data_IF_587182990224
#
_entry.id   IF_587182990224
#
_cell.length_a   1.000
_cell.length_b   1.000
_cell.length_c   1.000
_cell.angle_alpha   90.00
_cell.angle_beta   90.00
_cell.angle_gamma   90.00
#
_symmetry.space_group_name_H-M   'P 1'
#
loop_
_entity.id
_entity.type
_entity.pdbx_description
1 polymer ?
#
# COMPACT_ATOMS: atom_id res chain seq x y z
N UNK A 1 14.93 9.03 17.55
CA UNK A 1 14.67 8.01 16.56
C UNK A 1 13.98 8.40 15.90
N UNK A 2 13.56 8.42 14.56
CA UNK A 2 13.09 8.74 13.47
C UNK A 2 11.98 7.63 12.95
N UNK A 3 11.09 8.42 12.71
CA UNK A 3 10.18 7.98 12.16
C UNK A 3 9.96 7.79 10.56
N UNK A 4 9.52 6.92 9.96
CA UNK A 4 9.91 6.64 8.66
C UNK A 4 8.77 7.58 7.86
N UNK A 5 8.74 7.66 6.92
CA UNK A 5 8.42 9.04 5.82
C UNK A 5 7.72 8.24 5.15
N UNK A 6 6.02 8.19 5.28
CA UNK A 6 5.21 7.83 3.44
C UNK A 6 6.05 7.93 2.27
N UNK A 7 6.62 8.61 1.90
CA UNK A 7 7.55 8.73 0.44
C UNK A 7 8.70 7.29 0.83
N UNK A 8 9.60 7.48 1.81
CA UNK A 8 10.35 6.27 1.95
C UNK A 8 9.67 4.86 2.04
N UNK A 9 7.99 4.64 2.58
CA UNK A 9 7.73 3.42 2.27
C UNK A 9 7.38 3.07 0.65
N UNK A 10 6.92 3.99 0.50
CA UNK A 10 6.01 4.03 -1.23
C UNK A 10 7.89 3.80 -1.55
N UNK A 11 8.74 4.33 -1.81
CA UNK A 11 10.16 4.18 -2.49
C UNK A 11 10.57 2.42 -1.85
N UNK A 12 10.01 1.91 -1.35
CA UNK A 12 10.64 0.76 -0.40
C UNK A 12 9.79 -0.31 -1.14
N UNK A 13 8.71 -0.01 -1.75
CA UNK A 13 7.79 -1.14 -2.12
C UNK A 13 8.23 -2.45 -3.23
N UNK A 14 9.19 -1.09 -4.40
CA UNK A 14 9.89 -2.25 -5.16
C UNK A 14 10.89 -2.98 -4.46
N UNK A 15 11.39 -2.67 -3.09
CA UNK A 15 12.68 -3.49 -2.74
C UNK A 15 11.90 -4.36 -2.34
N UNK A 16 10.89 -4.57 -1.19
CA UNK A 16 10.36 -5.64 -0.49
C UNK A 16 9.13 -6.58 -1.62
N UNK A 17 9.01 -5.89 -2.41
CA UNK A 17 8.12 -6.28 -3.35
C UNK A 17 8.59 -8.27 -3.22
N UNK A 18 7.82 -8.78 -3.32
CA UNK A 18 7.91 -10.73 -3.54
C UNK A 18 6.92 -11.07 -4.35
N UNK A 19 7.94 -10.83 -5.98
CA UNK A 19 7.64 -11.54 -7.18
C UNK A 19 7.13 -12.74 -7.49
N UNK A 20 7.26 -13.71 -5.92
CA UNK A 20 7.14 -14.76 -5.98
C UNK A 20 5.47 -15.36 -5.87
N UNK A 21 4.76 -14.47 -4.99
CA UNK A 21 3.82 -14.44 -4.58
C UNK A 21 2.98 -13.43 -4.78
N UNK A 22 3.07 -12.75 -6.22
CA UNK A 22 2.94 -11.81 -7.09
C UNK A 22 2.48 -12.41 -8.36
N UNK A 23 2.66 -13.48 -8.71
CA UNK A 23 2.84 -14.35 -9.88
C UNK A 23 1.63 -14.06 -10.62
N UNK A 24 1.71 -13.30 -11.92
CA UNK A 24 0.88 -13.43 -12.60
C UNK A 24 -0.52 -12.54 -12.37
N UNK A 25 -0.15 -11.75 -11.53
CA UNK A 25 -0.72 -10.06 -11.39
C UNK A 25 -0.40 -9.21 -12.26
N UNK A 26 -1.54 -8.17 -12.40
CA UNK A 26 -1.41 -7.13 -13.76
C UNK A 26 -2.47 -6.05 -12.82
N UNK A 27 -1.76 -5.48 -11.99
CA UNK A 27 -2.28 -4.94 -11.07
C UNK A 27 -2.04 -3.08 -10.67
N UNK A 28 -2.85 -2.51 -10.43
CA UNK A 28 -2.86 -1.10 -10.36
C UNK A 28 -3.34 -0.62 -8.80
N UNK A 29 -2.54 -0.36 -7.63
CA UNK A 29 -3.24 0.26 -6.64
C UNK A 29 -2.84 1.58 -6.32
N UNK A 30 -4.18 2.25 -5.93
CA UNK A 30 -3.50 3.84 -5.55
C UNK A 30 -4.28 3.75 -4.17
N UNK A 31 -3.64 4.76 -3.46
CA UNK A 31 -3.28 5.19 -2.14
C UNK A 31 -3.42 6.34 -1.97
N UNK A 32 -4.50 6.91 -1.38
CA UNK A 32 -4.74 8.19 -1.05
C UNK A 32 -4.79 8.56 0.25
N UNK A 33 -3.81 9.50 0.99
CA UNK A 33 -3.31 9.76 1.94
C UNK A 33 -3.83 10.98 2.23
N UNK A 34 -4.74 11.37 3.69
CA UNK A 34 -4.77 12.82 4.11
C UNK A 34 -3.69 12.64 5.26
N UNK A 35 -3.88 13.90 6.28
CA UNK A 35 -3.06 14.39 7.21
C UNK A 35 -1.68 15.13 7.02
N UNK A 36 -0.50 14.53 7.61
CA UNK A 36 0.75 15.67 7.78
C UNK A 36 1.03 15.03 6.78
N UNK A 37 0.70 13.60 6.09
CA UNK A 37 1.47 13.52 4.88
C UNK A 37 0.92 13.18 3.76
N UNK A 38 0.10 14.17 3.28
CA UNK A 38 -1.03 13.59 2.27
C UNK A 38 -0.55 13.66 1.30
N UNK A 39 -1.42 12.56 0.54
CA UNK A 39 -0.87 12.67 -0.91
C UNK A 39 -1.50 11.57 -1.82
N UNK A 40 -1.33 11.30 -3.61
CA UNK A 40 -1.38 10.60 -3.88
C UNK A 40 -0.53 9.69 -4.83
N UNK A 41 -0.67 8.25 -4.17
CA UNK A 41 0.69 7.21 -4.84
C UNK A 41 0.00 6.15 -5.71
N UNK A 42 0.54 5.29 -6.54
CA UNK A 42 -0.25 4.30 -7.53
C UNK A 42 1.15 3.56 -7.00
N UNK A 43 1.17 2.25 -6.70
CA UNK A 43 1.56 1.04 -7.02
C UNK A 43 1.68 0.52 -8.14
N UNK A 44 1.94 0.11 -9.34
CA UNK A 44 2.11 -0.69 -10.32
C UNK A 44 2.37 -2.11 -10.38
N UNK A 45 1.87 -3.32 -10.72
CA UNK A 45 2.76 -4.55 -10.18
C UNK A 45 2.21 -5.41 -11.90
N UNK A 46 3.04 -5.61 -12.28
CA UNK A 46 3.03 -6.09 -13.56
C UNK A 46 4.03 -7.28 -14.30
N UNK A 47 4.06 -8.12 -14.84
CA UNK A 47 4.99 -8.84 -15.35
C UNK A 47 6.09 -9.35 -14.11
N UNK A 48 5.82 -9.48 -12.47
CA UNK A 48 6.62 -9.79 -12.00
C UNK A 48 7.80 -8.18 -11.23
N UNK A 49 7.57 -6.98 -11.92
CA UNK A 49 7.89 -5.84 -11.58
C UNK A 49 6.96 -5.05 -10.66
N UNK A 50 7.21 -4.34 -9.62
CA UNK A 50 6.65 -3.44 -8.97
C UNK A 50 7.51 -2.40 -9.21
N UNK A 51 6.52 -1.04 -9.94
CA UNK A 51 6.94 0.25 -9.70
C UNK A 51 6.23 1.40 -8.87
N UNK A 52 6.02 2.43 -8.58
CA UNK A 52 5.93 3.20 -8.07
C UNK A 52 5.70 4.74 -8.84
N UNK A 53 4.99 5.77 -8.41
CA UNK A 53 4.60 6.57 -8.84
C UNK A 53 3.18 7.79 -8.30
N UNK A 54 3.78 8.87 -8.41
CA UNK A 54 2.36 9.87 -7.89
C UNK A 54 2.03 10.33 -8.97
N UNK A 55 0.44 10.59 -8.30
CA UNK A 55 -0.72 10.61 -8.72
C UNK A 55 -1.88 9.83 -8.62
N UNK A 56 -3.18 10.13 -9.50
CA UNK A 56 -4.49 9.50 -9.37
C UNK A 56 -4.14 8.36 -10.91
N UNK A 57 -4.67 7.41 -10.33
CA UNK A 57 -4.92 6.27 -11.36
C UNK A 57 -6.05 6.60 -12.03
N UNK A 58 -6.19 6.04 -13.74
CA UNK A 58 -8.13 6.17 -13.62
C UNK A 58 -8.62 4.76 -13.35
N UNK A 59 -7.71 3.62 -13.29
CA UNK A 59 -8.82 2.68 -12.74
C UNK A 59 -7.96 1.90 -12.27
N UNK A 60 -8.21 2.33 -10.92
CA UNK A 60 -6.96 0.85 -10.37
C UNK A 60 -7.79 0.00 -9.84
N UNK A 61 -7.59 -1.26 -9.17
CA UNK A 61 -7.99 -1.92 -9.22
C UNK A 61 -8.05 -2.17 -7.68
N UNK A 62 -7.49 -1.22 -6.74
CA UNK A 62 -8.03 -1.29 -5.62
C UNK A 62 -7.38 -0.04 -4.95
N UNK A 63 -8.16 0.96 -4.08
CA UNK A 63 -7.71 2.01 -3.24
C UNK A 63 -7.83 1.87 -2.09
N UNK A 64 -6.70 2.37 -1.38
CA UNK A 64 -6.53 2.49 0.04
C UNK A 64 -6.82 3.54 0.54
N UNK A 65 -7.38 4.34 1.07
CA UNK A 65 -7.36 5.67 1.97
C UNK A 65 -7.28 5.74 3.27
N UNK A 66 -6.07 6.24 3.67
CA UNK A 66 -5.98 6.23 5.15
C UNK A 66 -5.50 7.84 5.39
N UNK A 67 -5.10 8.36 7.00
CA UNK A 67 -4.58 8.97 7.16
C UNK A 67 -3.64 8.42 7.15
N UNK A 68 -1.96 9.54 6.82
CA UNK A 68 -1.09 8.77 6.58
C UNK A 68 -0.31 8.35 7.65
N UNK A 69 -0.25 8.80 9.08
CA UNK A 69 0.11 8.10 10.24
C UNK A 69 -0.47 6.80 10.44
N UNK A 70 -1.87 6.51 10.13
CA UNK A 70 -2.45 5.21 10.02
C UNK A 70 -1.82 3.95 8.86
N UNK A 71 -1.79 4.71 7.68
CA UNK A 71 -0.90 4.16 6.70
C UNK A 71 0.86 3.68 7.20
N UNK A 72 1.27 4.35 8.11
CA UNK A 72 2.98 4.31 8.46
C UNK A 72 2.78 2.75 9.12
N UNK A 73 1.60 2.93 10.51
CA UNK A 73 1.23 2.08 11.23
C UNK A 73 1.41 0.66 10.43
N UNK A 74 0.31 0.74 9.63
CA UNK A 74 -0.39 -0.59 9.35
C UNK A 74 1.08 -1.26 8.19
N UNK A 75 1.46 -0.12 7.54
CA UNK A 75 3.03 -0.80 6.40
C UNK A 75 3.87 -1.75 7.11
N UNK A 76 4.24 -0.36 8.55
CA UNK A 76 5.41 -1.04 9.18
C UNK A 76 5.30 -2.11 10.29
N UNK A 77 3.75 -2.46 10.25
CA UNK A 77 3.80 -3.29 10.90
C UNK A 77 3.27 -3.78 12.12
N UNK A 78 3.18 -1.92 12.53
CA UNK A 78 3.02 -1.61 14.12
C UNK A 78 1.55 -2.06 14.69
N UNK A 79 0.76 -2.12 13.94
CA UNK A 79 -0.71 -2.46 13.70
C UNK A 79 -1.04 -3.40 13.10
N UNK A 80 -2.34 -4.10 13.39
CA UNK A 80 -2.78 -5.13 12.87
C UNK A 80 -3.92 -4.43 11.33
N UNK A 81 -3.43 -4.32 9.94
CA UNK A 81 -4.52 -3.49 8.93
C UNK A 81 -5.50 -4.41 9.07
N UNK A 82 -6.09 -5.55 9.43
CA UNK A 82 -7.47 -5.60 9.02
C UNK A 82 -8.32 -5.19 10.50
N UNK A 83 -7.56 -5.12 12.01
CA UNK A 83 -8.46 -4.38 12.74
C UNK A 83 -8.45 -2.89 12.66
N UNK A 84 -7.04 -1.99 11.94
CA UNK A 84 -7.59 -0.97 11.49
C UNK A 84 -8.66 -0.67 10.42
N UNK A 85 -8.99 -1.49 9.24
CA UNK A 85 -10.13 -1.65 8.46
C UNK A 85 -11.36 -1.87 9.14
N UNK A 86 -11.78 -2.82 10.05
CA UNK A 86 -12.59 -2.93 10.97
C UNK A 86 -13.30 -1.55 11.68
N UNK A 87 -12.49 -0.94 11.98
CA UNK A 87 -11.89 0.28 13.17
C UNK A 87 -12.61 1.69 11.73
N UNK A 88 -12.74 1.60 11.16
CA UNK A 88 -12.82 2.46 9.82
C UNK A 88 -11.39 3.71 9.51
N UNK A 89 -10.37 3.18 10.21
CA UNK A 89 -8.90 4.02 9.61
C UNK A 89 -8.60 3.75 8.61
N UNK A 90 -9.10 2.68 7.99
CA UNK A 90 -8.43 2.54 6.43
C UNK A 90 -9.52 2.28 5.91
N UNK A 91 -9.81 2.63 4.43
CA UNK A 91 -11.05 2.77 3.27
C UNK A 91 -10.65 1.80 2.63
N UNK A 92 -11.06 0.75 2.35
CA UNK A 92 -10.81 -0.15 0.47
C UNK A 92 -11.72 0.02 0.12
N UNK A 93 -11.66 0.20 -1.02
CA UNK A 93 -12.70 -0.17 -2.54
C UNK A 93 -11.87 -0.70 -3.26
N UNK A 94 -12.81 -1.34 -4.27
CA UNK A 94 -12.16 -2.73 -5.38
C UNK A 94 -12.03 -3.90 -4.70
N UNK A 95 -10.99 -4.09 -5.04
CA UNK A 95 -10.73 -5.77 -5.02
C UNK A 95 -10.33 -6.05 -3.39
N UNK A 96 -11.00 -6.38 -2.70
CA UNK A 96 -10.92 -6.63 -1.15
C UNK A 96 -9.55 -7.69 -1.20
N UNK A 97 -9.29 -8.77 -2.09
CA UNK A 97 -8.57 -9.72 -1.87
C UNK A 97 -7.31 -9.21 -2.42
N UNK A 98 -6.83 -8.66 -3.12
CA UNK A 98 -5.87 -7.94 -3.34
C UNK A 98 -5.37 -7.05 -1.88
N UNK A 99 -5.97 -6.29 -1.56
CA UNK A 99 -5.66 -5.47 -0.09
C UNK A 99 -5.24 -6.72 0.92
N UNK A 100 -6.06 -7.80 1.12
CA UNK A 100 -5.71 -8.80 1.53
C UNK A 100 -4.34 -9.48 1.52
N UNK A 101 -3.99 -9.80 0.14
CA UNK A 101 -2.64 -9.79 -0.29
C UNK A 101 -1.47 -9.03 -0.41
N UNK A 102 -1.78 -7.81 0.15
CA UNK A 102 -0.68 -6.74 -0.09
C UNK A 102 0.21 -7.13 1.47
N UNK A 103 -0.36 -7.18 2.05
CA UNK A 103 0.94 -7.93 3.67
C UNK A 103 1.77 -8.82 3.34
N UNK A 104 1.13 -9.76 2.14
CA UNK A 104 2.57 -10.92 1.91
C UNK A 104 3.64 -10.31 0.84
N UNK A 105 2.27 -9.86 -0.34
CA UNK A 105 3.36 -9.20 -1.48
C UNK A 105 4.76 -8.47 -0.96
N UNK A 106 4.92 -7.50 0.20
CA UNK A 106 5.05 -6.78 0.56
C UNK A 106 5.57 -6.42 2.25
N UNK A 107 6.75 -7.03 2.13
CA UNK A 107 7.18 -7.80 3.49
C UNK A 107 7.81 -6.42 4.12
N UNK A 108 7.39 -5.72 4.37
CA UNK A 108 7.87 -4.06 4.87
C UNK A 108 7.91 -4.02 6.34
N UNK A 109 7.35 -4.97 6.56
CA UNK A 109 7.03 -5.21 8.36
C UNK A 109 8.00 -6.57 9.06
N UNK A 110 9.27 -5.92 9.63
CA UNK A 110 9.91 -7.14 10.00
C UNK A 110 10.50 -7.28 11.72
#
# INVERSE_FOLDING_TARGET
MSDVTVQKIIDNHPKFFQPDLAEGMDVVIQYVLTGDEAGNHIITIKDGVCTTAEGVAENPNMTLTADSQDFKDVLTGRVNGMQYFMMGKLKLSGDLNLAMKLTQIFKMAQ
#
